data_IF_912566219453
#
_entry.id   IF_912566219453
#
_cell.length_a   1.000
_cell.length_b   1.000
_cell.length_c   1.000
_cell.angle_alpha   90.00
_cell.angle_beta   90.00
_cell.angle_gamma   90.00
#
_symmetry.space_group_name_H-M   'P 1'
#
loop_
_entity.id
_entity.type
_entity.pdbx_description
1 polymer ?
#
# COMPACT_ATOMS: atom_id res chain seq x y z
N UNK A 1 -6.76 13.47 -7.54
CA UNK A 1 -6.35 12.78 -7.95
C UNK A 1 -6.65 12.77 -9.75
N UNK A 2 -5.53 12.61 -10.43
CA UNK A 2 -5.40 12.58 -12.26
C UNK A 2 -5.49 10.90 -12.63
N UNK A 3 -6.23 10.34 -13.80
CA UNK A 3 -6.41 9.67 -14.68
C UNK A 3 -4.84 8.59 -14.57
N UNK A 4 -4.10 9.74 -14.77
CA UNK A 4 -2.36 8.75 -15.07
C UNK A 4 -2.44 8.68 -13.21
N UNK A 5 -2.85 9.39 -12.31
CA UNK A 5 -2.60 8.74 -10.63
C UNK A 5 -3.41 7.43 -10.45
N UNK A 6 -4.38 7.57 -10.82
CA UNK A 6 -5.39 6.69 -11.02
C UNK A 6 -4.72 4.93 -11.50
N UNK A 7 -4.32 5.15 -13.01
CA UNK A 7 -3.35 3.87 -13.30
C UNK A 7 -2.37 3.58 -12.71
N UNK A 8 -1.46 3.93 -12.29
CA UNK A 8 -0.21 4.03 -11.40
C UNK A 8 -0.88 3.83 -9.99
N UNK A 9 -1.68 3.94 -9.57
CA UNK A 9 -2.13 3.32 -8.26
C UNK A 9 -2.32 1.92 -8.73
N UNK A 10 -3.18 1.60 -9.77
CA UNK A 10 -4.01 0.27 -10.20
C UNK A 10 -2.94 -0.62 -10.38
N UNK A 11 -1.71 0.04 -11.16
CA UNK A 11 -0.24 -1.28 -11.56
C UNK A 11 0.46 -1.54 -10.43
N UNK A 12 0.39 -0.39 -9.07
CA UNK A 12 1.28 -0.46 -7.99
C UNK A 12 -0.04 -1.53 -7.12
N UNK A 13 -0.66 -1.18 -7.09
CA UNK A 13 -1.98 -2.33 -6.37
C UNK A 13 -1.48 -4.01 -7.13
N UNK A 14 -1.46 -4.05 -8.46
CA UNK A 14 -1.16 -5.11 -8.90
C UNK A 14 0.16 -6.11 -8.40
N UNK A 15 1.05 -5.25 -9.26
CA UNK A 15 2.55 -5.76 -8.64
C UNK A 15 2.52 -6.03 -7.14
N UNK A 16 2.08 -5.30 -6.25
CA UNK A 16 1.95 -5.70 -4.73
C UNK A 16 1.18 -6.83 -4.70
N UNK A 17 0.14 -6.63 -5.21
CA UNK A 17 -0.41 -8.47 -5.15
C UNK A 17 -0.24 -9.13 -5.55
N UNK A 18 0.53 -9.12 -6.80
CA UNK A 18 1.40 -10.65 -7.00
C UNK A 18 2.68 -10.99 -6.86
N UNK A 19 3.40 -9.77 -5.83
CA UNK A 19 3.99 -10.04 -4.77
C UNK A 19 3.98 -10.57 -3.48
N UNK A 20 3.08 -10.37 -2.66
CA UNK A 20 1.94 -10.82 -1.66
C UNK A 20 1.84 -12.37 -1.70
N UNK A 21 1.45 -12.78 -3.13
CA UNK A 21 1.15 -14.16 -3.85
C UNK A 21 1.96 -15.07 -3.63
N UNK A 22 3.27 -14.26 -4.35
CA UNK A 22 4.63 -15.08 -4.60
C UNK A 22 5.70 -15.17 -2.37
N UNK A 23 5.40 -14.12 -2.07
CA UNK A 23 5.92 -13.90 -0.52
C UNK A 23 4.90 -14.62 0.00
N UNK A 24 4.18 -15.18 0.57
CA UNK A 24 2.78 -15.37 1.35
C UNK A 24 3.60 -15.65 2.54
N UNK A 25 4.58 -16.21 2.81
CA UNK A 25 5.19 -16.30 4.51
C UNK A 25 5.31 -15.07 4.67
N UNK A 26 6.09 -13.83 4.29
CA UNK A 26 6.31 -12.41 4.69
C UNK A 26 5.21 -11.61 5.24
N UNK A 27 3.78 -12.34 4.46
CA UNK A 27 2.76 -11.66 4.87
C UNK A 27 1.54 -12.18 5.38
N UNK A 28 2.25 -12.94 6.59
CA UNK A 28 1.27 -13.75 7.95
C UNK A 28 0.70 -12.97 8.52
N UNK A 29 1.53 -11.76 9.12
CA UNK A 29 1.08 -10.98 9.94
C UNK A 29 -0.52 -10.26 9.32
N UNK A 30 -0.48 -9.91 8.18
CA UNK A 30 -1.62 -9.32 7.61
C UNK A 30 -2.75 -9.68 7.80
N UNK A 31 -3.78 -9.81 8.47
CA UNK A 31 -5.30 -10.31 8.90
C UNK A 31 -6.00 -10.29 7.47
N UNK A 32 -7.07 -11.06 7.52
CA UNK A 32 -8.23 -10.86 6.65
C UNK A 32 -8.97 -9.69 6.49
N UNK A 33 -9.52 -9.58 5.64
CA UNK A 33 -10.38 -8.15 5.43
C UNK A 33 -9.07 -6.88 5.93
N UNK A 34 -8.09 -6.98 6.05
CA UNK A 34 -6.89 -5.54 5.81
C UNK A 34 -7.42 -4.94 4.81
N UNK A 35 -7.06 -3.34 5.23
CA UNK A 35 -7.22 -2.22 4.12
C UNK A 35 -5.61 -2.17 4.06
N UNK A 36 -4.97 -2.08 2.82
CA UNK A 36 -3.53 -1.76 2.50
C UNK A 36 -3.34 -0.40 1.08
N UNK A 37 -3.15 0.61 1.41
CA UNK A 37 -2.58 1.60 1.17
C UNK A 37 -1.58 1.33 0.55
N UNK A 38 -1.46 1.75 -0.28
CA UNK A 38 0.41 1.24 -1.30
C UNK A 38 1.15 3.04 -1.40
N UNK A 39 2.07 3.10 -0.42
CA UNK A 39 2.74 4.36 -0.88
C UNK A 39 4.23 4.18 -1.45
N UNK A 40 3.94 4.86 -3.02
CA UNK A 40 5.25 5.13 -3.49
C UNK A 40 6.92 5.87 -2.89
N UNK A 41 7.83 5.31 -2.90
CA UNK A 41 8.73 6.30 -2.58
C UNK A 41 9.15 7.20 -3.66
N UNK A 42 8.85 6.92 -4.81
CA UNK A 42 9.52 7.34 -6.08
C UNK A 42 8.75 8.39 -6.94
N UNK A 43 7.13 8.53 -5.83
CA UNK A 43 6.10 9.54 -6.79
C UNK A 43 5.50 10.08 -5.37
N UNK A 44 6.41 11.55 -5.51
CA UNK A 44 5.64 12.64 -4.21
C UNK A 44 4.33 12.63 -4.03
N UNK A 45 3.77 13.13 -5.00
CA UNK A 45 2.21 13.37 -5.71
C UNK A 45 1.68 12.02 -4.95
N UNK A 46 2.05 11.07 -5.57
CA UNK A 46 1.22 9.87 -5.25
C UNK A 46 0.87 9.70 -3.91
N UNK A 47 2.46 9.95 -3.36
CA UNK A 47 2.63 9.75 -2.02
C UNK A 47 2.06 10.69 -1.09
N UNK A 48 1.67 11.98 -1.02
CA UNK A 48 1.00 13.11 -0.61
C UNK A 48 -0.34 12.60 -0.64
N UNK A 49 -1.13 12.21 -1.71
CA UNK A 49 -2.42 12.02 -1.78
C UNK A 49 -2.86 10.44 -1.17
N UNK A 50 -2.13 9.85 -1.39
CA UNK A 50 -2.03 8.30 -0.56
C UNK A 50 -1.90 8.31 1.30
N UNK A 51 -0.94 9.05 1.38
CA UNK A 51 -1.08 10.04 2.43
C UNK A 51 -2.43 10.48 3.01
N UNK A 52 -2.72 11.53 2.90
CA UNK A 52 -3.99 11.83 2.90
C UNK A 52 -5.25 11.00 2.95
N UNK A 53 -5.25 10.17 1.67
CA UNK A 53 -5.95 8.86 2.44
C UNK A 53 -5.80 7.34 3.03
N UNK A 54 -4.61 7.53 3.87
CA UNK A 54 -4.11 6.75 5.52
C UNK A 54 -4.80 7.74 6.24
N UNK A 55 -4.89 9.25 6.02
CA UNK A 55 -5.49 9.37 7.61
C UNK A 55 -7.05 9.91 7.45
N UNK A 56 -7.65 9.77 6.58
CA UNK A 56 -8.95 9.57 5.83
C UNK A 56 -9.28 8.19 6.80
N UNK A 57 -8.78 6.97 5.95
CA UNK A 57 -8.93 5.69 6.61
C UNK A 57 -8.31 5.52 8.34
N UNK A 58 -7.33 5.99 8.83
CA UNK A 58 -7.60 6.06 10.20
C UNK A 58 -8.07 5.55 11.32
N UNK A 59 -9.54 5.23 11.54
CA UNK A 59 -10.62 4.66 12.05
C UNK A 59 -10.19 3.41 11.33
N UNK A 60 -10.42 2.91 10.47
CA UNK A 60 -9.97 1.21 10.07
C UNK A 60 -8.75 0.56 11.26
N UNK A 61 -9.48 -0.26 11.85
CA UNK A 61 -8.98 -1.44 12.74
C UNK A 61 -7.79 -1.98 12.11
N UNK A 62 -7.75 -2.68 10.87
CA UNK A 62 -6.99 -3.14 10.35
C UNK A 62 -6.12 -2.42 9.19
N UNK A 63 -5.56 -1.20 9.15
CA UNK A 63 -4.92 -0.65 8.69
C UNK A 63 -3.40 -0.74 7.86
N UNK A 64 -2.62 -1.07 6.88
CA UNK A 64 -1.45 -1.66 6.96
C UNK A 64 -1.09 -0.45 5.44
N UNK A 65 0.32 -0.44 5.80
CA UNK A 65 0.87 0.20 4.34
C UNK A 65 1.66 -0.43 3.89
N UNK A 66 1.70 -0.56 2.65
CA UNK A 66 2.64 -1.05 1.79
C UNK A 66 3.72 -0.03 0.98
N UNK A 67 4.92 -0.54 1.27
CA UNK A 67 5.85 0.62 0.55
C UNK A 67 7.20 -0.43 -0.37
N UNK A 68 7.25 0.06 -1.48
CA UNK A 68 7.83 -0.49 -2.93
C UNK A 68 9.38 -0.10 -2.25
N UNK A 69 10.45 -1.22 -2.46
CA UNK A 69 11.33 -0.57 -1.90
C UNK A 69 12.21 -1.43 -3.37
N UNK A 70 13.46 -1.32 -3.22
CA UNK A 70 14.23 -1.69 -4.43
C UNK A 70 14.14 -3.21 -4.60
N UNK A 71 14.13 -4.28 -4.25
CA UNK A 71 14.06 -5.41 -3.96
C UNK A 71 13.10 -6.31 -3.95
N UNK A 72 11.66 -5.35 -3.39
CA UNK A 72 10.02 -5.88 -3.69
C UNK A 72 9.54 -4.61 -2.53
N UNK A 73 8.24 -5.45 -1.76
CA UNK A 73 7.62 -4.74 -0.82
C UNK A 73 7.89 -4.95 0.23
N UNK A 74 7.31 -4.50 1.08
CA UNK A 74 7.75 -4.09 2.67
C UNK A 74 5.90 -3.69 3.36
N UNK A 75 5.38 -4.02 4.35
CA UNK A 75 4.18 -4.08 4.97
C UNK A 75 4.22 -3.44 6.26
N UNK A 76 3.82 -2.31 6.35
CA UNK A 76 3.66 -2.38 7.89
C UNK A 76 2.51 -1.87 8.55
N UNK A 77 2.06 -2.25 9.83
CA UNK A 77 1.00 -1.71 9.93
C UNK A 77 0.52 -0.28 10.64
N UNK A 78 -0.18 0.10 10.50
CA UNK A 78 -0.21 1.42 10.31
C UNK A 78 -0.84 2.13 11.90
N UNK A 79 0.22 2.01 12.61
CA UNK A 79 -0.29 3.07 14.00
C UNK A 79 0.01 4.32 14.06
N UNK A 80 -1.28 4.60 14.68
CA UNK A 80 -1.77 6.10 14.93
C UNK A 80 -0.64 6.68 15.88
#
# INVERSE_FOLDING_TARGET
MTTAQVRKNIKLSNDFSGYMIRHINKFKHVVRNASIVVIPENDKKLKEENEKLLEKMKRRKHLYVATQLKDGWTVSKFKK
#
